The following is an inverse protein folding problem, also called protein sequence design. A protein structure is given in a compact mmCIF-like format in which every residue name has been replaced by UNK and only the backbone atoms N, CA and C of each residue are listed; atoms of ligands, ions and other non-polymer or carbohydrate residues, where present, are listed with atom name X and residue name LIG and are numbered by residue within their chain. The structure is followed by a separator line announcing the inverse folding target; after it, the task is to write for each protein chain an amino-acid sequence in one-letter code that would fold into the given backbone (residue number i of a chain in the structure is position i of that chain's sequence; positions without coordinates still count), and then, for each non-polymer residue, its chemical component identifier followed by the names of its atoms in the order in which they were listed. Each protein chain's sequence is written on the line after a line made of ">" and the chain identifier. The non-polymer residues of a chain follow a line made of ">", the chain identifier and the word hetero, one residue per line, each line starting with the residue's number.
data_IF_015157808667
#
_entry.id   IF_015157808667
#
_cell.length_a   1.000
_cell.length_b   1.000
_cell.length_c   1.000
_cell.angle_alpha   90.00
_cell.angle_beta   90.00
_cell.angle_gamma   90.00
#
_symmetry.space_group_name_H-M   'P 1'
#
loop_
_entity.id
_entity.type
_entity.pdbx_description
1 polymer ?
#
# COMPACT_ATOMS: atom_id res chain seq x y z
N UNK A 1 16.37 7.14 40.96
CA UNK A 1 15.31 7.95 40.08
C UNK A 1 15.20 7.02 39.69
N UNK A 2 13.87 6.47 39.15
CA UNK A 2 12.87 5.85 38.33
C UNK A 2 12.37 6.86 37.34
N UNK A 3 13.19 6.69 35.91
CA UNK A 3 12.93 7.29 34.53
C UNK A 3 11.64 6.36 34.33
N UNK A 4 10.35 6.62 34.31
CA UNK A 4 9.20 5.50 33.92
C UNK A 4 9.10 5.94 32.66
N UNK A 5 9.52 4.99 32.01
CA UNK A 5 9.00 4.26 30.65
C UNK A 5 7.94 4.38 30.04
N UNK A 6 7.39 5.61 29.52
CA UNK A 6 5.69 5.91 29.15
C UNK A 6 6.22 4.82 27.61
N UNK A 7 4.83 3.88 26.95
CA UNK A 7 5.08 3.14 26.24
C UNK A 7 4.77 4.23 25.39
N UNK A 8 5.72 4.66 24.47
CA UNK A 8 5.70 5.68 23.47
C UNK A 8 5.06 5.02 22.19
N UNK A 9 4.25 5.76 21.56
CA UNK A 9 3.66 5.67 20.30
C UNK A 9 4.93 6.11 18.97
N UNK A 10 4.46 5.12 18.08
CA UNK A 10 5.63 5.06 17.18
C UNK A 10 6.10 6.58 16.64
N UNK A 11 7.15 7.30 17.05
CA UNK A 11 7.65 8.57 16.95
C UNK A 11 8.11 8.69 16.11
N UNK A 12 7.70 8.87 14.78
CA UNK A 12 7.86 8.77 12.96
C UNK A 12 8.67 9.93 13.03
N UNK A 13 10.18 9.54 13.42
CA UNK A 13 11.10 10.65 13.64
C UNK A 13 11.45 11.54 12.09
N UNK A 14 11.09 12.40 11.99
CA UNK A 14 11.63 12.92 10.40
C UNK A 14 13.14 13.13 10.32
N UNK A 15 13.74 12.56 9.44
CA UNK A 15 14.98 13.26 9.27
C UNK A 15 15.18 14.00 8.13
N UNK A 16 16.57 14.44 8.11
CA UNK A 16 16.78 15.75 7.68
C UNK A 16 17.99 15.45 6.86
N UNK A 17 17.83 15.58 5.65
CA UNK A 17 18.91 15.25 4.48
C UNK A 17 18.40 15.99 2.91
N UNK A 18 19.33 16.24 1.95
CA UNK A 18 19.26 16.58 1.39
C UNK A 18 18.77 18.29 0.93
N UNK A 19 18.62 18.97 2.51
CA UNK A 19 18.39 20.28 1.87
C UNK A 19 16.72 19.92 2.93
N UNK A 20 15.92 18.95 2.33
CA UNK A 20 14.69 18.33 3.05
C UNK A 20 14.16 17.56 4.06
N UNK A 21 12.90 17.89 5.07
CA UNK A 21 12.66 16.96 6.10
C UNK A 21 12.07 15.58 5.01
N UNK A 22 12.58 14.36 5.54
CA UNK A 22 11.96 12.97 4.69
C UNK A 22 11.61 12.01 5.99
N UNK A 23 10.13 11.76 5.54
CA UNK A 23 9.61 10.55 6.54
C UNK A 23 10.19 9.43 6.38
N UNK A 24 11.48 9.23 5.47
CA UNK A 24 11.97 7.97 5.45
C UNK A 24 13.46 7.64 5.31
N UNK A 25 14.31 6.75 5.80
CA UNK A 25 16.07 7.46 5.35
C UNK A 25 16.36 6.89 4.08
N UNK A 26 17.45 7.85 4.07
CA UNK A 26 18.03 7.61 2.50
C UNK A 26 18.52 6.45 1.81
N UNK A 27 18.89 5.62 2.82
CA UNK A 27 18.56 3.91 2.69
C UNK A 27 17.58 3.43 2.32
N UNK A 28 16.43 3.31 2.62
CA UNK A 28 14.89 3.19 2.60
C UNK A 28 14.88 2.33 0.77
N UNK A 29 14.68 0.96 1.03
CA UNK A 29 14.20 0.13 0.04
C UNK A 29 13.18 -0.62 0.23
N UNK A 30 12.26 -0.64 -0.66
CA UNK A 30 11.00 -1.18 -0.21
C UNK A 30 11.21 -2.65 -0.69
N UNK A 31 10.45 -3.25 0.39
CA UNK A 31 10.55 -4.66 0.80
C UNK A 31 10.06 -5.50 -0.19
N UNK A 32 10.61 -7.06 -0.43
CA UNK A 32 10.10 -7.66 -1.52
C UNK A 32 9.34 -8.48 -0.87
N UNK A 33 7.90 -7.48 -0.66
CA UNK A 33 6.44 -8.28 -0.15
C UNK A 33 5.68 -8.50 -1.14
N UNK A 34 4.68 -9.31 -1.25
CA UNK A 34 3.03 -9.38 -1.48
C UNK A 34 2.67 -8.82 -1.38
N UNK A 35 1.32 -8.59 -1.61
CA UNK A 35 0.17 -7.69 -1.99
C UNK A 35 -0.10 -7.45 -0.53
N UNK A 36 -0.78 -8.52 0.05
CA UNK A 36 -0.91 -8.28 1.47
C UNK A 36 -0.26 -7.99 2.53
N UNK A 37 1.30 -7.90 2.40
CA UNK A 37 2.36 -7.26 3.20
C UNK A 37 2.40 -5.91 2.31
N UNK A 38 2.42 -5.60 1.45
CA UNK A 38 2.02 -3.96 0.83
C UNK A 38 1.11 -3.35 1.66
N UNK A 39 -0.17 -3.76 1.23
CA UNK A 39 -1.23 -3.24 2.00
C UNK A 39 -0.76 -3.04 3.75
N UNK A 40 -0.41 -3.95 4.80
CA UNK A 40 0.02 -3.60 6.09
C UNK A 40 0.92 -2.84 6.23
N UNK A 41 1.63 -2.72 5.36
CA UNK A 41 3.02 -1.33 5.73
C UNK A 41 1.96 0.23 5.43
N UNK A 42 1.23 -0.30 3.86
CA UNK A 42 0.48 0.94 3.48
C UNK A 42 -0.36 1.88 4.75
N UNK A 43 -0.88 0.64 5.30
CA UNK A 43 -1.83 1.32 6.67
C UNK A 43 -1.00 1.56 7.77
N UNK A 44 -0.20 0.55 8.43
CA UNK A 44 0.89 0.41 10.09
C UNK A 44 2.36 0.99 9.77
N UNK A 45 2.33 1.26 8.37
CA UNK A 45 4.21 0.44 8.36
C UNK A 45 5.06 0.28 8.92
N UNK A 46 6.07 0.21 9.39
CA UNK A 46 6.87 -0.98 9.44
C UNK A 46 7.72 -0.47 11.15
N UNK A 47 6.76 -0.91 12.44
CA UNK A 47 7.49 0.00 13.41
C UNK A 47 8.79 -0.77 13.93
N UNK A 48 8.90 -1.77 13.43
CA UNK A 48 10.46 -2.29 14.28
C UNK A 48 11.58 -1.87 13.27
N UNK A 49 10.97 -0.67 12.16
CA UNK A 49 11.92 -0.01 11.41
C UNK A 49 11.75 1.31 11.61
N UNK A 50 10.89 2.17 12.77
CA UNK A 50 10.23 3.13 12.33
C UNK A 50 9.66 4.14 11.21
N UNK A 51 9.60 3.05 10.37
CA UNK A 51 8.83 3.39 9.05
C UNK A 51 7.24 3.84 9.38
N UNK A 52 7.00 5.25 8.68
CA UNK A 52 5.35 5.44 9.28
C UNK A 52 4.75 4.59 7.89
N UNK A 53 3.54 4.42 8.16
CA UNK A 53 2.40 4.29 6.64
C UNK A 53 2.97 4.58 5.74
N UNK A 54 2.73 3.58 4.94
CA UNK A 54 3.05 4.72 3.85
C UNK A 54 2.31 5.27 2.84
N UNK A 55 1.35 5.40 3.54
CA UNK A 55 -0.06 6.76 2.99
C UNK A 55 0.39 7.79 3.72
N UNK A 56 1.63 7.94 4.41
CA UNK A 56 1.47 9.20 4.85
C UNK A 56 2.91 9.91 4.30
N UNK A 57 3.55 8.82 3.27
CA UNK A 57 4.81 9.58 2.81
C UNK A 57 4.46 10.12 1.67
N UNK A 58 5.47 11.06 1.14
CA UNK A 58 5.12 11.60 -0.30
C UNK A 58 6.28 11.02 -1.05
N UNK A 59 6.13 11.08 -2.41
CA UNK A 59 7.01 11.29 -3.68
C UNK A 59 8.28 11.60 -3.34
N UNK A 60 8.23 13.04 -2.50
CA UNK A 60 9.56 13.59 -2.29
C UNK A 60 10.02 12.96 -1.14
N UNK A 61 9.67 11.65 -0.27
CA UNK A 61 10.34 11.31 0.61
C UNK A 61 10.94 10.09 0.22
N UNK A 62 11.06 10.12 -1.22
CA UNK A 62 11.88 8.99 -2.15
C UNK A 62 13.01 9.49 -2.54
N UNK A 63 14.16 8.66 -2.45
CA UNK A 63 15.29 9.12 -3.01
C UNK A 63 15.64 9.07 -4.40
N UNK A 64 14.86 8.02 -4.77
CA UNK A 64 15.16 7.08 -6.10
C UNK A 64 14.10 7.43 -6.69
N UNK A 65 14.13 7.84 -8.35
CA UNK A 65 12.93 7.46 -9.36
C UNK A 65 12.39 6.41 -9.42
N UNK A 66 13.09 5.30 -9.33
CA UNK A 66 12.66 3.67 -9.59
C UNK A 66 11.52 3.65 -8.21
N UNK A 67 12.18 4.13 -6.72
CA UNK A 67 11.25 3.90 -6.37
C UNK A 67 9.98 5.12 -6.03
N UNK A 68 9.99 6.36 -6.50
CA UNK A 68 8.29 7.00 -6.77
C UNK A 68 8.21 6.11 -7.51
N UNK A 69 7.93 5.14 -8.82
CA UNK A 69 7.17 4.22 -9.46
C UNK A 69 6.68 3.51 -9.16
N UNK A 70 7.07 2.55 -8.10
CA UNK A 70 7.44 1.50 -7.44
C UNK A 70 6.43 2.16 -6.64
N UNK A 71 6.48 3.29 -5.45
CA UNK A 71 4.80 4.34 -4.53
C UNK A 71 4.05 3.93 -5.74
N UNK A 72 3.98 4.98 -6.56
CA UNK A 72 2.95 4.92 -7.44
C UNK A 72 2.44 3.99 -7.84
N UNK A 73 2.76 3.19 -8.18
CA UNK A 73 2.32 1.30 -8.49
C UNK A 73 1.64 0.92 -7.02
N UNK A 74 2.02 0.97 -6.00
CA UNK A 74 1.22 0.49 -4.56
C UNK A 74 0.41 1.58 -4.86
N UNK A 75 0.36 3.09 -4.54
CA UNK A 75 -0.94 3.82 -4.32
C UNK A 75 -2.23 3.64 -5.38
N UNK A 76 -1.52 3.43 -6.24
CA UNK A 76 -2.69 3.19 -7.68
C UNK A 76 -3.45 1.72 -6.95
N UNK A 77 -2.99 0.71 -6.64
CA UNK A 77 -3.02 -0.86 -6.36
C UNK A 77 -4.17 -0.67 -4.99
N UNK A 78 -3.77 0.49 -4.33
CA UNK A 78 -4.06 0.48 -2.78
C UNK A 78 -5.51 1.39 -3.37
N UNK A 79 -5.40 2.38 -4.13
CA UNK A 79 -6.84 2.74 -4.33
C UNK A 79 -7.89 1.88 -5.33
N UNK A 80 -7.31 1.09 -6.27
CA UNK A 80 -8.25 0.18 -6.59
C UNK A 80 -8.63 -0.99 -5.63
N UNK A 81 -7.98 -1.37 -4.73
CA UNK A 81 -8.51 -2.34 -3.68
C UNK A 81 -9.54 -1.59 -2.69
N UNK A 82 -9.13 -0.09 -2.61
CA UNK A 82 -9.81 0.25 -1.23
C UNK A 82 -11.39 0.63 -2.11
N UNK A 83 -11.52 1.46 -3.55
CA UNK A 83 -12.62 1.13 -4.40
C UNK A 83 -13.69 0.09 -4.52
N UNK A 84 -13.06 -0.97 -4.83
CA UNK A 84 -13.53 -2.46 -4.95
C UNK A 84 -14.33 -2.97 -3.86
N UNK A 85 -13.71 -2.19 -2.46
CA UNK A 85 -13.64 -2.45 -1.52
C UNK A 85 -15.24 -1.91 -0.77
N UNK A 86 -14.94 -0.62 -1.42
CA UNK A 86 -16.56 0.21 -1.24
C UNK A 86 -17.53 -0.02 -1.98
N UNK A 87 -17.24 -0.20 -3.62
CA UNK A 87 -18.82 -0.99 -4.09
C UNK A 87 -18.95 -2.15 -3.47
N UNK A 88 -18.32 -2.93 -3.00
CA UNK A 88 -19.00 -3.99 -1.61
C UNK A 88 -19.71 -3.59 -0.83
N UNK A 89 -19.78 -2.22 -0.02
CA UNK A 89 -20.23 -1.89 0.94
C UNK A 89 -19.41 -1.96 2.33
N UNK A 90 -17.46 -2.25 2.24
CA UNK A 90 -16.87 -2.30 2.87
C UNK A 90 -15.89 -0.61 3.07
N UNK A 91 -16.54 -0.39 4.32
CA UNK A 91 -15.97 0.89 4.58
C UNK A 91 -14.10 0.75 4.88
N UNK A 92 -13.35 1.80 3.95
CA UNK A 92 -12.34 2.29 4.25
C UNK A 92 -12.06 3.54 5.18
N UNK A 93 -11.84 3.13 6.31
CA UNK A 93 -11.58 4.30 7.65
C UNK A 93 -10.55 4.53 7.80
N UNK A 94 -10.21 6.23 7.94
CA UNK A 94 -8.59 6.62 7.91
C UNK A 94 -7.74 6.10 9.44
N UNK A 95 -8.70 5.36 10.33
CA UNK A 95 -7.84 4.53 11.76
C UNK A 95 -8.30 3.15 11.33
N UNK A 96 -7.81 2.34 10.35
CA UNK A 96 -7.89 0.87 10.80
C UNK A 96 -7.34 0.20 11.47
N UNK A 97 -8.12 -0.99 12.05
CA UNK A 97 -7.85 -2.03 12.87
C UNK A 97 -6.76 -3.14 11.98
N UNK A 98 -5.64 -3.65 12.09
CA UNK A 98 -5.52 -4.56 11.48
C UNK A 98 -6.33 -5.73 10.63
N UNK A 99 -7.34 -6.39 11.29
CA UNK A 99 -8.41 -7.09 10.96
C UNK A 99 -9.39 -6.70 10.02
N UNK A 100 -9.75 -4.76 10.14
CA UNK A 100 -10.52 -4.45 8.99
C UNK A 100 -9.72 -3.84 7.83
N UNK A 101 -8.01 -3.71 8.44
CA UNK A 101 -7.40 -3.82 7.09
C UNK A 101 -7.64 -4.76 6.38
N UNK A 102 -7.09 -6.20 7.22
CA UNK A 102 -7.21 -7.77 6.26
C UNK A 102 -9.05 -8.01 5.21
N UNK A 103 -9.72 -7.35 6.24
CA UNK A 103 -11.22 -7.53 5.79
C UNK A 103 -11.17 -6.63 4.57
N UNK A 104 -11.17 -4.99 3.76
CA UNK A 104 -10.80 -4.57 3.24
C UNK A 104 -10.22 -5.17 2.00
N UNK A 105 -8.67 -5.38 2.44
CA UNK A 105 -7.77 -6.27 1.44
C UNK A 105 -8.19 -7.61 0.67
N UNK A 106 -8.84 -8.42 1.99
CA UNK A 106 -9.56 -9.66 1.02
C UNK A 106 -11.19 -9.04 0.05
N UNK A 107 -11.20 -8.35 0.31
CA UNK A 107 -12.75 -8.06 -0.08
C UNK A 107 -12.46 -7.26 -1.70
N UNK A 108 -11.56 -6.30 -1.15
CA UNK A 108 -10.93 -5.72 -2.37
C UNK A 108 -10.48 -6.27 -3.53
N UNK A 109 -9.55 -7.09 -3.03
CA UNK A 109 -8.82 -8.04 -4.08
C UNK A 109 -10.01 -9.17 -4.57
N UNK A 110 -10.42 -9.87 -4.06
CA UNK A 110 -11.20 -10.97 -4.31
C UNK A 110 -12.50 -10.32 -5.50
N UNK A 111 -12.74 -8.31 -5.66
CA UNK A 111 -13.48 -7.66 -6.38
C UNK A 111 -12.99 -6.89 -7.10
N UNK A 112 -11.62 -6.86 -7.37
CA UNK A 112 -10.62 -6.44 -7.89
C UNK A 112 -10.99 -6.64 -9.50
N UNK A 113 -10.78 -6.33 -10.74
CA UNK A 113 -11.15 -6.31 -11.89
C UNK A 113 -10.22 -6.85 -12.68
N UNK A 114 -9.77 -8.30 -12.12
CA UNK A 114 -8.54 -8.89 -12.84
C UNK A 114 -9.29 -9.58 -13.89
N UNK A 115 -8.37 -9.42 -14.86
CA UNK A 115 -8.46 -10.60 -16.19
C UNK A 115 -8.76 -11.54 -15.58
N UNK A 116 -9.98 -12.25 -15.98
CA UNK A 116 -10.06 -13.68 -15.35
C UNK A 116 -8.79 -14.16 -16.46
N UNK A 117 -8.02 -14.95 -15.02
CA UNK A 117 -7.04 -15.99 -15.80
C UNK A 117 -6.93 -17.43 -15.60
N UNK A 118 -7.29 -18.13 -17.01
CA UNK A 118 -7.14 -19.58 -16.87
C UNK A 118 -6.93 -20.44 -16.20
N UNK A 119 -5.73 -19.99 -15.44
CA UNK A 119 -4.99 -20.58 -14.01
C UNK A 119 -5.33 -19.78 -12.73
N UNK A 120 -5.75 -21.11 -11.82
CA UNK A 120 -6.33 -20.65 -10.57
C UNK A 120 -4.71 -20.08 -9.57
N UNK A 121 -4.59 -18.76 -9.94
CA UNK A 121 -4.02 -18.34 -9.44
C UNK A 121 -3.71 -17.40 -8.32
N UNK A 122 -3.21 -17.85 -7.27
CA UNK A 122 -2.84 -17.14 -5.40
C UNK A 122 -2.71 -15.57 -5.71
N UNK A 123 -3.32 -14.99 -6.34
CA UNK A 123 -3.52 -13.91 -6.30
C UNK A 123 -2.59 -13.05 -5.35
N UNK A 124 -2.69 -13.13 -4.40
CA UNK A 124 -1.84 -13.35 -3.28
C UNK A 124 -0.58 -13.12 -3.21
N UNK A 125 0.05 -13.96 -4.19
CA UNK A 125 2.03 -14.05 -4.33
C UNK A 125 2.19 -13.18 -5.78
N UNK A 126 1.37 -13.03 -6.49
CA UNK A 126 1.39 -11.43 -7.82
C UNK A 126 2.41 -10.80 -7.44
N UNK A 127 3.20 -10.12 -8.15
CA UNK A 127 4.05 -9.34 -8.13
C UNK A 127 3.19 -7.75 -8.26
N UNK A 128 3.15 -6.87 -7.36
CA UNK A 128 2.33 -5.65 -7.30
C UNK A 128 2.37 -4.93 -8.30
N UNK A 129 3.36 -5.26 -9.43
CA UNK A 129 3.57 -4.78 -10.72
C UNK A 129 2.68 -5.18 -12.22
N UNK A 130 2.84 -6.54 -11.10
CA UNK A 130 1.60 -7.37 -12.37
C UNK A 130 -0.05 -7.19 -11.83
N UNK A 131 -0.27 -7.27 -10.44
CA UNK A 131 -1.53 -7.27 -10.20
C UNK A 131 -1.85 -5.53 -10.95
N UNK A 132 -1.52 -4.60 -11.10
CA UNK A 132 -1.82 -2.99 -11.36
C UNK A 132 -1.86 -3.13 -12.76
N UNK A 133 -0.94 -3.70 -13.50
CA UNK A 133 -0.95 -4.45 -14.87
C UNK A 133 -2.22 -4.76 -15.34
N UNK A 134 -2.63 -5.50 -14.52
CA UNK A 134 -3.91 -6.33 -14.95
C UNK A 134 -5.13 -5.48 -14.02
N UNK A 135 -5.37 -5.03 -13.06
CA UNK A 135 -6.18 -3.90 -13.31
C UNK A 135 -6.74 -3.06 -14.47
N UNK A 136 -5.38 -1.72 -14.51
CA UNK A 136 -5.72 -1.33 -15.75
C UNK A 136 -5.97 -1.86 -17.18
N UNK A 137 -5.57 -3.06 -17.49
CA UNK A 137 -5.68 -3.66 -18.65
C UNK A 137 -6.86 -4.38 -18.19
N UNK A 138 -8.06 -4.38 -17.32
CA UNK A 138 -9.47 -4.80 -17.18
C UNK A 138 -10.28 -3.23 -16.98
N UNK A 139 -9.91 -2.25 -16.31
CA UNK A 139 -10.65 -0.95 -16.41
C UNK A 139 -10.33 -0.28 -17.68
N UNK A 140 -9.03 -0.42 -18.48
CA UNK A 140 -9.55 -0.11 -19.96
C UNK A 140 -10.31 -0.80 -20.59
N UNK A 141 -10.43 -2.48 -20.27
CA UNK A 141 -11.94 -3.14 -21.24
C UNK A 141 -12.67 -2.78 -21.13
N UNK A 142 -13.37 -2.27 -19.50
CA UNK A 142 -14.52 -2.21 -19.33
C UNK A 142 -14.78 -0.57 -20.24
N UNK A 143 -14.49 0.75 -20.12
CA UNK A 143 -14.67 1.51 -21.06
C UNK A 143 -14.19 1.14 -22.42
N UNK A 144 -13.92 0.10 -22.54
CA UNK A 144 -13.69 0.46 -24.43
C UNK A 144 -14.97 -0.80 -24.62
N UNK A 145 -15.80 -1.37 -23.70
CA UNK A 145 -17.19 -2.11 -24.33
C UNK A 145 -18.05 -0.93 -24.92
N UNK A 146 -18.32 -1.32 -26.33
CA UNK A 146 -19.61 -0.58 -26.65
C UNK A 146 -20.58 -1.44 -26.12
N UNK A 147 -21.79 -0.19 -25.62
CA UNK A 147 -22.92 -0.55 -25.69
C UNK A 147 -23.41 -1.25 -27.02
#
# INVERSE_FOLDING_TARGET
>A
MVESQVPGEPTTTALYYDGKFHMLPQNFEFPKVGAFGAWQLWWFGNGARGYPPLRRIGTHDLPRQSMRKTFSNWANLMQCMSDAALEMGCQVKVDMTEQEAENVFRVGLQNLPLPASTRKRRVSELSLGTTLRLARQAAKRSRRAPM
#
